data_IF_539195272373
#
_entry.id   IF_539195272373
#
_cell.length_a   1.000
_cell.length_b   1.000
_cell.length_c   1.000
_cell.angle_alpha   90.00
_cell.angle_beta   90.00
_cell.angle_gamma   90.00
#
_symmetry.space_group_name_H-M   'P 1'
#
loop_
_entity.id
_entity.type
_entity.pdbx_description
1 polymer ?
#
# COMPACT_ATOMS: atom_id res chain seq x y z
N UNK A 1 0.69 -3.55 -24.46
CA UNK A 1 1.62 -3.26 -23.71
C UNK A 1 1.42 -2.88 -22.17
N UNK A 2 1.99 -3.23 -21.84
CA UNK A 2 1.76 -2.94 -19.85
C UNK A 2 3.39 -2.91 -19.09
N UNK A 3 3.08 -1.96 -18.45
CA UNK A 3 4.56 -1.89 -17.91
C UNK A 3 4.37 -1.05 -16.19
N UNK A 4 4.36 -1.63 -15.49
CA UNK A 4 4.11 -0.78 -13.81
C UNK A 4 5.44 -0.71 -13.00
N UNK A 5 5.61 0.65 -12.67
CA UNK A 5 6.55 1.06 -11.83
C UNK A 5 6.80 0.44 -10.23
N UNK A 6 5.68 -0.04 -9.83
CA UNK A 6 5.07 -0.73 -8.37
C UNK A 6 5.23 -2.49 -8.45
N UNK A 7 5.65 -2.54 -6.89
CA UNK A 7 5.56 -4.11 -6.33
C UNK A 7 4.29 -4.42 -7.35
N UNK A 8 3.90 -6.23 -6.67
CA UNK A 8 2.94 -7.00 -7.02
C UNK A 8 2.48 -6.82 -5.64
N UNK A 9 0.88 -7.38 -5.69
CA UNK A 9 0.04 -7.47 -4.79
C UNK A 9 1.19 -9.03 -4.03
N UNK A 10 1.25 -10.06 -4.99
CA UNK A 10 1.95 -11.39 -4.13
C UNK A 10 3.04 -10.69 -2.86
N UNK A 11 3.72 -10.27 -3.24
CA UNK A 11 4.96 -9.65 -2.87
C UNK A 11 4.44 -8.69 -1.63
N UNK A 12 3.46 -7.72 -1.17
CA UNK A 12 2.86 -6.63 -0.80
C UNK A 12 2.51 -7.69 0.46
N UNK A 13 1.03 -8.54 -0.01
CA UNK A 13 0.48 -9.58 0.93
C UNK A 13 1.32 -10.27 1.65
N UNK A 14 2.58 -10.68 0.83
CA UNK A 14 3.57 -11.34 1.86
C UNK A 14 4.31 -10.60 2.68
N UNK A 15 4.44 -9.69 2.83
CA UNK A 15 5.51 -8.52 3.64
C UNK A 15 4.30 -7.73 4.77
N UNK A 16 3.77 -7.97 4.61
CA UNK A 16 2.30 -7.76 5.60
C UNK A 16 1.62 -9.06 6.27
N UNK A 17 1.81 -10.30 5.80
CA UNK A 17 1.93 -11.45 6.36
C UNK A 17 3.05 -11.41 7.40
N UNK A 18 4.31 -11.53 6.74
CA UNK A 18 5.85 -11.15 7.50
C UNK A 18 5.74 -10.37 8.49
N UNK A 19 5.94 -8.90 8.30
CA UNK A 19 4.79 -8.24 9.30
C UNK A 19 4.33 -8.47 10.16
N UNK A 20 3.18 -8.65 10.40
CA UNK A 20 1.70 -9.77 11.57
C UNK A 20 2.69 -10.29 11.95
N UNK A 21 3.34 -11.73 11.80
CA UNK A 21 3.95 -12.86 12.45
C UNK A 21 5.24 -12.09 12.53
N UNK A 22 6.03 -11.33 12.32
CA UNK A 22 7.31 -10.77 13.40
C UNK A 22 7.05 -10.13 14.86
N UNK A 23 5.85 -9.34 14.37
CA UNK A 23 4.85 -8.32 15.82
C UNK A 23 4.10 -9.44 16.94
N UNK A 24 4.52 -10.66 16.25
CA UNK A 24 3.86 -11.82 17.36
C UNK A 24 2.39 -11.77 17.32
N UNK A 25 1.79 -11.33 15.72
CA UNK A 25 0.26 -11.63 15.98
C UNK A 25 0.65 -13.68 15.76
N UNK A 26 -0.59 -13.77 16.31
CA UNK A 26 -0.96 -15.66 15.82
C UNK A 26 -1.98 -15.76 15.03
N UNK A 27 -3.02 -14.44 14.94
CA UNK A 27 -4.30 -14.67 14.44
C UNK A 27 -4.65 -13.47 13.97
N UNK A 28 -5.44 -13.77 12.43
CA UNK A 28 -5.76 -12.54 11.79
C UNK A 28 -7.29 -12.74 11.26
N UNK A 29 -7.76 -11.45 11.20
CA UNK A 29 -9.28 -11.46 10.20
C UNK A 29 -8.76 -10.76 8.74
N UNK A 30 -9.37 -11.23 8.03
CA UNK A 30 -9.05 -10.61 6.86
C UNK A 30 -10.57 -10.03 6.35
N UNK A 31 -10.63 -8.35 5.60
CA UNK A 31 -11.68 -7.81 5.01
C UNK A 31 -11.67 -7.38 3.99
N UNK A 32 -12.17 -8.26 2.83
CA UNK A 32 -12.09 -7.26 1.32
C UNK A 32 -13.30 -7.15 1.00
N UNK A 33 -13.18 -6.41 -0.90
CA UNK A 33 -14.66 -5.74 -1.76
C UNK A 33 -14.74 -7.14 -2.08
N UNK A 34 -15.88 -7.57 -2.34
CA UNK A 34 -16.24 -8.24 -3.28
C UNK A 34 -16.16 -7.98 -4.87
N UNK A 35 -15.51 -8.59 -6.13
CA UNK A 35 -15.49 -7.61 -7.04
C UNK A 35 -14.61 -7.08 -7.78
N UNK A 36 -13.49 -6.66 -6.46
CA UNK A 36 -12.52 -5.62 -6.41
C UNK A 36 -10.88 -6.53 -6.56
N UNK A 37 -10.40 -6.40 -7.52
CA UNK A 37 -9.63 -7.24 -8.28
C UNK A 37 -8.03 -7.17 -7.03
N UNK A 38 -7.93 -5.87 -7.11
CA UNK A 38 -7.15 -5.77 -6.09
C UNK A 38 -7.06 -6.24 -4.35
N UNK A 39 -8.19 -5.57 -3.79
CA UNK A 39 -8.75 -5.86 -2.29
C UNK A 39 -9.10 -7.77 -2.06
N UNK A 40 -9.36 -7.93 -3.12
CA UNK A 40 -9.41 -9.39 -3.02
C UNK A 40 -8.01 -10.46 -3.12
N UNK A 41 -7.69 -10.05 -4.80
CA UNK A 41 -5.99 -10.75 -4.62
C UNK A 41 -5.08 -10.28 -3.59
N UNK A 42 -4.69 -9.13 -3.26
CA UNK A 42 -3.80 -8.91 -2.49
C UNK A 42 -4.43 -9.49 -0.40
N UNK A 43 -5.54 -9.65 -0.01
CA UNK A 43 -6.39 -10.05 0.75
C UNK A 43 -5.78 -11.83 0.67
N UNK A 44 -6.19 -12.32 -0.38
CA UNK A 44 -5.90 -13.99 -0.89
C UNK A 44 -4.08 -14.02 -0.60
N UNK A 45 -3.28 -13.14 -0.81
CA UNK A 45 -1.79 -13.27 -0.63
C UNK A 45 -1.46 -12.81 0.93
N UNK A 46 -2.29 -12.24 1.68
CA UNK A 46 -1.67 -12.25 2.92
C UNK A 46 -2.09 -13.31 3.43
N UNK A 47 -3.54 -14.19 3.01
CA UNK A 47 -3.95 -15.26 3.78
C UNK A 47 -3.24 -16.74 3.83
N UNK A 48 -2.96 -16.45 2.37
CA UNK A 48 -1.86 -18.12 2.04
C UNK A 48 -0.60 -17.46 2.70
N UNK A 49 0.08 -16.49 2.94
CA UNK A 49 1.54 -16.10 3.51
C UNK A 49 1.01 -16.03 4.90
N UNK A 50 0.44 -15.73 5.41
CA UNK A 50 0.25 -15.89 6.89
C UNK A 50 -0.24 -16.77 7.69
N UNK A 51 -1.06 -17.73 6.99
CA UNK A 51 -1.24 -19.05 7.46
C UNK A 51 0.11 -20.46 7.11
N UNK A 52 0.89 -19.59 6.03
CA UNK A 52 2.23 -20.52 5.91
C UNK A 52 2.90 -20.35 7.14
N UNK A 53 2.96 -19.06 7.96
CA UNK A 53 3.66 -18.95 8.54
C UNK A 53 3.43 -19.21 10.14
N UNK A 54 1.99 -19.19 10.65
CA UNK A 54 1.25 -19.23 11.76
C UNK A 54 0.72 -20.23 11.75
N UNK A 55 0.39 -20.84 10.78
CA UNK A 55 -0.57 -22.24 10.68
C UNK A 55 -1.75 -22.18 9.95
N UNK A 56 -1.98 -23.43 9.81
CA UNK A 56 -3.31 -23.36 8.91
C UNK A 56 -4.52 -23.35 9.99
N UNK A 57 -5.41 -22.56 9.25
CA UNK A 57 -6.37 -22.02 10.55
C UNK A 57 -6.00 -20.23 11.26
N UNK A 58 -4.85 -20.38 11.33
CA UNK A 58 -4.65 -18.70 11.57
C UNK A 58 -5.40 -17.63 11.52
N UNK A 59 -6.24 -17.56 9.92
CA UNK A 59 -6.78 -16.67 9.87
C UNK A 59 -8.01 -16.99 9.70
N UNK A 60 -8.57 -16.75 11.51
CA UNK A 60 -9.65 -16.33 12.08
C UNK A 60 -11.55 -15.99 11.86
N UNK A 61 -10.94 -15.32 10.81
CA UNK A 61 -12.62 -14.45 9.90
C UNK A 61 -11.63 -13.62 8.67
N UNK A 62 -12.72 -14.44 7.51
CA UNK A 62 -12.73 -13.88 6.14
C UNK A 62 -14.37 -13.28 6.21
N UNK A 63 -14.05 -11.92 5.83
CA UNK A 63 -15.67 -11.12 5.86
C UNK A 63 -15.25 -10.30 3.99
N UNK A 64 -16.28 -10.28 3.27
CA UNK A 64 -16.10 -9.52 2.65
C UNK A 64 -17.88 -8.37 2.68
N UNK A 65 -17.44 -7.38 2.10
CA UNK A 65 -18.08 -6.50 2.04
C UNK A 65 -18.36 -5.78 0.39
N UNK A 66 -19.82 -5.69 -0.07
CA UNK A 66 -20.12 -4.88 -1.06
C UNK A 66 -19.94 -3.34 -1.58
N UNK A 67 -19.36 -3.30 -2.96
CA UNK A 67 -19.03 -1.97 -3.79
C UNK A 67 -20.01 -0.41 -2.92
N UNK A 68 -19.51 0.20 -2.53
CA UNK A 68 -20.31 1.61 -2.08
C UNK A 68 -20.89 1.50 -0.67
N UNK A 69 -20.42 -0.14 0.37
CA UNK A 69 -21.06 -0.23 1.52
C UNK A 69 -20.11 0.43 2.05
N UNK A 70 -21.36 1.50 3.66
CA UNK A 70 -21.08 2.28 4.25
C UNK A 70 -21.00 1.75 5.98
N UNK A 71 -21.80 0.71 6.22
CA UNK A 71 -22.60 0.21 7.04
C UNK A 71 -21.54 -1.50 7.59
N UNK A 72 -20.89 -1.27 8.09
CA UNK A 72 -19.43 -2.75 8.64
C UNK A 72 -20.08 -3.42 9.98
N UNK A 73 -21.13 -2.50 10.31
CA UNK A 73 -21.28 -3.54 12.04
C UNK A 73 -20.96 -4.51 12.14
N UNK A 74 -22.12 -5.42 10.98
CA UNK A 74 -22.61 -6.91 10.46
C UNK A 74 -21.15 -7.85 11.05
N UNK A 75 -19.90 -7.05 9.71
CA UNK A 75 -18.90 -7.92 9.73
C UNK A 75 -17.79 -7.76 11.03
N UNK A 76 -18.05 -6.39 11.17
CA UNK A 76 -16.83 -6.20 12.38
C UNK A 76 -17.80 -6.62 13.58
N UNK A 77 -18.33 -6.82 13.93
CA UNK A 77 -19.22 -7.94 14.66
C UNK A 77 -18.68 -9.82 15.00
N UNK A 78 -18.64 -9.99 13.76
CA UNK A 78 -18.17 -11.29 13.22
C UNK A 78 -16.44 -10.99 13.89
N UNK A 79 -15.71 -10.21 13.02
CA UNK A 79 -14.40 -9.87 13.47
C UNK A 79 -14.45 -9.78 15.06
N UNK A 80 -15.22 -9.39 15.99
CA UNK A 80 -14.68 -9.06 16.97
C UNK A 80 -15.47 -10.57 17.71
N UNK A 81 -16.26 -11.02 17.11
CA UNK A 81 -16.29 -12.32 17.88
C UNK A 81 -15.04 -13.74 17.72
N UNK A 82 -14.30 -13.29 16.46
CA UNK A 82 -13.64 -13.94 16.15
C UNK A 82 -12.07 -13.65 17.08
N UNK A 83 -11.89 -12.23 17.55
CA UNK A 83 -10.96 -11.61 18.50
C UNK A 83 -9.64 -12.26 17.64
N UNK A 84 -8.89 -11.88 16.74
CA UNK A 84 -8.01 -11.55 16.01
C UNK A 84 -6.59 -10.71 16.65
N UNK A 85 -5.55 -11.08 16.58
CA UNK A 85 -4.64 -10.01 16.62
C UNK A 85 -4.14 -9.09 16.11
N UNK A 86 -4.26 -9.20 14.71
CA UNK A 86 -4.79 -8.21 13.63
C UNK A 86 -5.88 -8.20 12.62
N UNK A 87 -6.48 -7.19 12.31
CA UNK A 87 -7.36 -7.18 10.70
C UNK A 87 -6.46 -6.59 9.83
N UNK A 88 -6.72 -7.04 8.85
CA UNK A 88 -5.72 -6.55 7.35
C UNK A 88 -7.39 -6.81 6.74
N UNK A 89 -7.43 -5.45 6.19
CA UNK A 89 -8.44 -4.70 5.10
C UNK A 89 -7.54 -4.08 4.15
N UNK A 90 -7.84 -4.70 2.86
CA UNK A 90 -6.84 -4.00 1.59
C UNK A 90 -8.37 -3.49 1.12
N UNK A 91 -8.52 -2.40 1.37
CA UNK A 91 -9.51 -1.29 0.76
C UNK A 91 -9.46 -0.34 0.13
N UNK A 92 -10.43 0.94 -0.66
CA UNK A 92 -10.27 1.90 -1.30
C UNK A 92 -9.87 3.20 -0.31
N UNK A 93 -9.52 4.39 -0.71
CA UNK A 93 -9.24 5.26 0.39
C UNK A 93 -10.78 6.17 1.05
N UNK A 94 -11.54 5.77 0.26
CA UNK A 94 -13.57 6.07 0.54
C UNK A 94 -13.95 5.39 1.67
N UNK A 95 -13.45 3.73 1.25
CA UNK A 95 -14.02 2.90 2.49
C UNK A 95 -13.18 2.89 4.02
N UNK A 96 -11.74 2.92 3.83
CA UNK A 96 -10.54 3.17 4.60
C UNK A 96 -10.94 3.48 6.38
N UNK A 97 -11.72 4.64 6.03
CA UNK A 97 -11.95 5.50 7.16
C UNK A 97 -13.19 4.94 7.80
N UNK A 98 -13.73 4.63 7.59
CA UNK A 98 -15.78 3.80 7.79
C UNK A 98 -14.78 2.84 8.40
N UNK A 99 -14.22 1.93 7.96
CA UNK A 99 -13.79 0.88 8.36
C UNK A 99 -12.99 0.79 9.88
N UNK A 100 -12.69 1.81 9.50
CA UNK A 100 -11.61 1.88 11.20
C UNK A 100 -12.48 2.63 12.14
N UNK A 101 -13.18 3.73 11.80
CA UNK A 101 -14.17 4.44 13.03
C UNK A 101 -15.27 3.35 13.38
N UNK A 102 -16.12 2.51 12.54
CA UNK A 102 -16.80 1.57 13.29
C UNK A 102 -16.14 0.03 13.97
N UNK A 103 -14.89 -0.30 13.43
CA UNK A 103 -14.24 -1.39 14.22
C UNK A 103 -13.87 -0.09 15.85
N UNK A 104 -13.32 0.95 15.84
CA UNK A 104 -12.73 1.28 17.04
C UNK A 104 -14.25 1.67 17.84
N UNK A 105 -15.38 1.89 17.21
CA UNK A 105 -16.56 2.39 18.02
C UNK A 105 -17.52 1.15 18.55
N UNK A 106 -16.71 -0.03 18.11
CA UNK A 106 -17.26 -1.26 18.45
C UNK A 106 -16.60 -1.72 19.51
N UNK A 107 -15.59 -0.95 19.97
CA UNK A 107 -14.37 -1.35 20.79
C UNK A 107 -13.42 -2.90 20.08
N UNK A 108 -12.95 -2.87 18.99
CA UNK A 108 -11.98 -3.55 18.68
C UNK A 108 -10.90 -3.16 18.96
N UNK A 109 -9.76 -3.82 19.23
CA UNK A 109 -8.54 -3.09 20.34
C UNK A 109 -7.43 -3.71 18.77
N UNK A 110 -7.71 -4.94 18.14
CA UNK A 110 -6.61 -5.90 17.03
C UNK A 110 -6.09 -4.31 16.47
N UNK A 111 -4.74 -4.47 15.93
CA UNK A 111 -4.38 -3.74 15.00
C UNK A 111 -4.49 -4.36 13.45
N UNK A 112 -5.28 -2.75 13.01
CA UNK A 112 -6.03 -2.66 11.57
C UNK A 112 -4.79 -2.35 10.73
N UNK A 113 -4.42 -3.33 9.96
CA UNK A 113 -3.64 -3.39 9.03
C UNK A 113 -4.00 -2.86 7.16
N UNK A 114 -3.13 -2.62 6.28
CA UNK A 114 -3.78 -2.57 4.99
C UNK A 114 -3.03 -2.42 3.97
N UNK A 115 -3.10 -2.05 3.14
CA UNK A 115 -2.23 -1.90 1.65
C UNK A 115 -1.96 -0.49 1.12
N UNK A 116 -1.02 -0.53 0.56
CA UNK A 116 -0.99 0.87 -0.50
C UNK A 116 -1.38 2.15 -0.10
N UNK A 117 -2.88 1.72 -0.72
CA UNK A 117 -3.86 2.81 -0.78
C UNK A 117 -4.31 3.87 0.10
N UNK A 118 -3.77 2.83 1.36
CA UNK A 118 -4.22 3.65 2.68
C UNK A 118 -3.07 4.98 3.14
N UNK A 119 -2.21 4.91 2.39
CA UNK A 119 -1.39 5.91 2.48
C UNK A 119 -1.42 7.61 2.05
N UNK A 120 -2.60 7.66 2.55
CA UNK A 120 -3.53 8.99 2.01
C UNK A 120 -4.06 9.65 3.09
N UNK A 121 -3.79 11.17 3.62
CA UNK A 121 -3.97 12.23 4.17
C UNK A 121 -5.31 12.04 4.66
N UNK A 122 -6.34 11.90 3.65
CA UNK A 122 -7.75 12.26 3.93
C UNK A 122 -8.51 10.73 4.98
N UNK A 123 -7.57 9.69 4.91
CA UNK A 123 -7.88 8.64 5.63
C UNK A 123 -8.21 8.98 7.04
N UNK A 124 -6.77 9.45 7.21
CA UNK A 124 -6.54 10.15 9.13
C UNK A 124 -7.60 11.31 9.43
N UNK A 125 -7.72 12.14 8.29
CA UNK A 125 -8.47 13.62 8.17
C UNK A 125 -9.96 12.96 8.80
N UNK A 126 -10.57 12.29 7.83
CA UNK A 126 -11.84 11.44 7.96
C UNK A 126 -12.41 10.02 9.24
N UNK A 127 -10.77 9.55 9.13
CA UNK A 127 -11.49 8.61 10.33
C UNK A 127 -11.06 9.26 11.89
N UNK A 128 -10.04 10.43 11.51
CA UNK A 128 -9.82 11.31 13.02
C UNK A 128 -8.83 10.47 14.33
N UNK A 129 -8.95 10.55 15.42
CA UNK A 129 -8.36 9.64 16.26
C UNK A 129 -8.34 8.47 16.29
N UNK A 130 -9.41 8.06 15.64
CA UNK A 130 -9.10 6.30 15.28
C UNK A 130 -8.60 6.43 14.37
N UNK A 131 -7.88 6.88 13.40
CA UNK A 131 -6.67 6.81 12.34
C UNK A 131 -5.24 6.31 13.41
N UNK A 132 -5.18 6.44 14.59
CA UNK A 132 -4.04 6.13 15.19
C UNK A 132 -3.64 4.60 15.99
N UNK A 133 -2.43 4.10 15.10
CA UNK A 133 -2.16 3.13 15.51
C UNK A 133 -2.37 1.87 14.17
N UNK A 134 -3.46 2.39 13.10
CA UNK A 134 -3.60 1.80 12.33
C UNK A 134 -2.07 1.74 11.29
N UNK A 135 -1.83 0.51 10.45
CA UNK A 135 -0.35 0.19 10.11
C UNK A 135 -0.97 -0.24 8.06
N UNK A 136 0.25 0.22 7.55
CA UNK A 136 0.45 -0.49 6.46
C UNK A 136 1.58 -0.21 5.10
N UNK A 137 1.78 -1.00 4.52
CA UNK A 137 2.49 -1.48 3.89
C UNK A 137 2.34 -0.30 2.41
N UNK A 138 3.65 0.13 2.26
CA UNK A 138 3.94 1.36 0.93
C UNK A 138 5.12 1.11 0.16
N UNK A 139 5.24 2.19 -0.85
CA UNK A 139 6.09 2.12 -1.70
C UNK A 139 7.57 3.16 -1.65
N UNK A 140 6.86 4.32 -0.61
CA UNK A 140 7.92 5.47 -0.62
C UNK A 140 8.04 6.00 0.66
N UNK A 141 9.16 6.31 1.35
CA UNK A 141 9.18 6.84 2.45
C UNK A 141 9.96 8.45 2.45
N UNK A 142 9.30 9.43 2.65
CA UNK A 142 9.61 10.95 2.72
C UNK A 142 10.86 11.34 3.59
N UNK A 143 10.85 10.41 4.65
CA UNK A 143 11.75 10.57 5.74
C UNK A 143 13.46 10.69 5.59
N UNK A 144 13.64 9.63 4.45
CA UNK A 144 14.65 9.41 4.15
C UNK A 144 14.87 9.04 2.69
N UNK A 145 15.25 10.59 1.67
CA UNK A 145 15.63 10.49 0.31
C UNK A 145 16.79 9.70 -0.07
N UNK A 146 16.55 8.40 -0.59
CA UNK A 146 17.36 7.92 -1.12
C UNK A 146 18.39 8.88 -2.43
N UNK A 147 17.64 9.14 -3.04
CA UNK A 147 18.21 10.12 -4.38
C UNK A 147 17.96 11.69 -4.75
N UNK A 148 19.18 12.36 -4.71
CA UNK A 148 18.54 13.46 -5.39
C UNK A 148 17.67 14.05 -6.23
N UNK A 149 17.13 13.27 -6.69
CA UNK A 149 15.77 13.33 -7.44
C UNK A 149 14.39 13.17 -6.39
N UNK A 150 14.84 11.96 -5.26
CA UNK A 150 13.88 11.99 -4.60
C UNK A 150 13.78 13.47 -3.30
N UNK A 151 14.31 13.61 -3.67
CA UNK A 151 14.79 15.02 -2.28
C UNK A 151 14.09 16.28 -2.93
N UNK A 152 14.44 16.42 -4.39
CA UNK A 152 13.83 16.79 -5.10
C UNK A 152 12.37 16.97 -4.97
N UNK A 153 11.61 16.05 -5.99
CA UNK A 153 10.56 15.41 -5.76
C UNK A 153 10.01 16.23 -4.55
N UNK A 154 9.87 15.46 -2.98
CA UNK A 154 9.65 15.75 -2.18
C UNK A 154 9.72 17.09 -2.12
N UNK A 155 10.49 18.21 -1.92
CA UNK A 155 10.78 19.10 -2.39
C UNK A 155 9.14 19.87 -2.76
N UNK A 156 9.59 19.55 -4.36
CA UNK A 156 8.67 20.59 -5.10
C UNK A 156 7.33 20.03 -4.63
N UNK A 157 6.89 18.95 -4.56
CA UNK A 157 5.56 18.49 -4.43
C UNK A 157 4.76 18.76 -2.99
N UNK A 158 5.51 19.37 -1.49
CA UNK A 158 5.19 19.63 -0.90
C UNK A 158 5.18 20.95 -1.26
N UNK A 159 5.62 21.72 -1.93
CA UNK A 159 5.46 23.12 -2.41
C UNK A 159 4.25 23.31 -3.49
N UNK A 160 3.66 22.13 -3.47
CA UNK A 160 2.70 22.02 -4.61
C UNK A 160 1.23 21.76 -3.90
N UNK A 161 1.15 20.98 -2.48
CA UNK A 161 0.51 20.73 -1.42
C UNK A 161 0.12 22.39 -0.67
N UNK A 162 0.88 22.62 -0.47
CA UNK A 162 0.99 23.85 0.31
C UNK A 162 0.17 25.35 -0.44
N UNK A 163 0.51 25.43 -1.62
CA UNK A 163 -0.06 26.13 -2.71
C UNK A 163 -1.28 25.98 -2.73
N UNK A 164 -2.10 24.45 -2.96
CA UNK A 164 -3.17 24.30 -3.10
C UNK A 164 -4.22 23.76 -1.59
N UNK A 165 -3.43 24.49 -0.79
CA UNK A 165 -4.04 24.43 0.67
C UNK A 165 -4.40 22.72 0.87
N UNK A 166 -3.53 21.76 0.66
CA UNK A 166 -3.81 20.63 0.98
C UNK A 166 -2.79 20.30 2.51
N UNK A 167 -2.82 18.92 2.78
CA UNK A 167 -2.24 18.41 3.89
C UNK A 167 -1.09 18.56 3.13
N UNK A 168 0.04 18.49 3.64
CA UNK A 168 1.78 18.26 3.37
C UNK A 168 2.37 16.60 3.05
N UNK A 169 1.16 15.46 3.97
CA UNK A 169 1.17 14.35 3.95
C UNK A 169 1.23 14.07 2.23
N UNK A 170 2.46 13.54 1.63
CA UNK A 170 2.47 12.91 0.54
C UNK A 170 2.16 11.80 0.12
N UNK A 171 1.02 11.34 -0.41
CA UNK A 171 0.34 10.39 -0.90
C UNK A 171 1.44 9.89 -1.94
N UNK A 172 1.65 8.31 -1.72
CA UNK A 172 2.82 7.65 -2.07
C UNK A 172 2.57 7.17 -3.33
N UNK A 173 1.40 6.76 -4.20
CA UNK A 173 1.36 6.65 -5.28
C UNK A 173 1.22 8.52 -5.94
N UNK A 174 1.73 8.90 -5.42
CA UNK A 174 2.56 10.52 -6.22
C UNK A 174 3.60 10.20 -6.64
N UNK A 175 4.44 9.51 -5.91
CA UNK A 175 5.85 9.41 -6.13
C UNK A 175 6.13 8.45 -7.12
N UNK A 176 5.31 7.89 -7.01
CA UNK A 176 5.02 6.25 -8.37
C UNK A 176 4.24 6.96 -9.50
N UNK A 177 3.49 8.21 -9.74
CA UNK A 177 3.03 8.63 -10.65
C UNK A 177 4.35 9.64 -11.54
N UNK A 178 5.29 10.38 -10.17
CA UNK A 178 6.31 10.85 -10.65
C UNK A 178 7.31 9.77 -11.90
N UNK A 179 7.57 8.85 -10.84
CA UNK A 179 8.46 7.57 -11.53
C UNK A 179 7.82 7.56 -12.96
N UNK A 180 6.51 6.99 -12.90
CA UNK A 180 6.03 6.51 -14.02
C UNK A 180 6.21 7.46 -15.08
N UNK A 181 5.88 8.98 -14.85
CA UNK A 181 6.72 9.80 -15.94
C UNK A 181 8.16 10.06 -16.37
N UNK A 182 9.35 10.06 -15.67
CA UNK A 182 10.17 9.52 -15.49
C UNK A 182 10.50 8.54 -16.46
N UNK A 183 9.85 7.16 -16.24
CA UNK A 183 10.54 6.33 -17.09
C UNK A 183 10.00 6.37 -18.43
N UNK A 184 8.55 7.10 -18.91
CA UNK A 184 7.98 7.27 -20.35
C UNK A 184 8.91 8.59 -20.55
N UNK A 185 9.33 9.49 -19.93
CA UNK A 185 10.14 10.04 -21.16
C UNK A 185 11.73 9.35 -21.15
N UNK A 186 11.89 8.88 -20.65
CA UNK A 186 13.47 7.79 -20.58
C UNK A 186 13.08 6.93 -21.54
N UNK A 187 11.94 5.84 -22.03
CA UNK A 187 11.92 5.35 -23.00
C UNK A 187 11.41 6.27 -24.22
N UNK A 188 11.09 7.47 -24.33
CA UNK A 188 10.75 8.30 -25.66
C UNK A 188 12.13 8.25 -25.98
N UNK A 189 13.21 9.28 -25.04
CA UNK A 189 14.51 9.61 -25.36
C UNK A 189 15.35 8.39 -26.33
N UNK A 190 14.96 7.54 -25.66
CA UNK A 190 15.84 6.10 -26.31
C UNK A 190 15.27 5.44 -27.03
N UNK A 191 13.99 5.55 -27.33
CA UNK A 191 13.56 5.13 -28.93
C UNK A 191 13.75 6.55 -30.10
N UNK A 192 14.24 7.31 -29.89
CA UNK A 192 14.50 8.45 -30.55
C UNK A 192 13.10 8.68 -31.75
N UNK A 193 12.43 8.82 -30.84
CA UNK A 193 10.71 8.42 -31.89
C UNK A 193 9.34 8.57 -30.68
N UNK A 194 8.28 9.58 -31.29
CA UNK A 194 7.87 9.80 -31.09
C UNK A 194 6.43 8.57 -31.24
N UNK A 195 7.01 7.18 -32.05
CA UNK A 195 5.99 6.11 -32.68
C UNK A 195 5.54 5.26 -31.39
N UNK A 196 4.72 4.73 -31.19
CA UNK A 196 4.28 4.09 -29.73
C UNK A 196 5.18 2.41 -30.09
N UNK A 197 5.16 2.46 -31.23
CA UNK A 197 6.02 0.77 -30.91
C UNK A 197 7.15 0.92 -30.76
N UNK A 198 8.32 1.62 -31.10
CA UNK A 198 9.36 1.90 -30.86
C UNK A 198 9.79 2.53 -29.48
N UNK A 199 8.74 3.07 -28.74
CA UNK A 199 8.96 3.79 -27.15
C UNK A 199 8.74 2.22 -26.19
N UNK A 200 7.54 1.93 -26.83
CA UNK A 200 7.09 0.22 -25.94
C UNK A 200 8.24 -0.61 -26.18
N UNK A 201 9.32 -0.87 -27.54
CA UNK A 201 10.39 -1.66 -27.18
C UNK A 201 11.48 -0.94 -26.14
N UNK A 202 11.75 0.50 -26.30
CA UNK A 202 12.63 1.13 -25.49
C UNK A 202 12.27 0.54 -23.99
N UNK A 203 11.44 0.48 -23.80
CA UNK A 203 10.81 0.39 -22.43
C UNK A 203 11.81 -0.65 -21.22
N UNK A 204 11.58 -2.00 -22.12
CA UNK A 204 12.54 -3.17 -21.66
C UNK A 204 14.11 -2.66 -21.49
N UNK A 205 14.51 -1.59 -22.11
CA UNK A 205 15.66 -1.04 -21.58
C UNK A 205 15.69 -0.45 -20.73
N UNK A 206 15.01 0.31 -20.11
CA UNK A 206 15.08 1.70 -19.45
C UNK A 206 15.61 1.12 -17.73
N UNK A 207 16.56 1.50 -17.09
CA UNK A 207 16.72 2.16 -16.01
C UNK A 207 17.35 3.29 -15.42
N UNK A 208 16.28 3.31 -14.38
CA UNK A 208 16.60 4.74 -13.81
C UNK A 208 16.48 4.63 -12.39
N UNK A 209 17.13 5.76 -11.46
CA UNK A 209 17.21 5.75 -10.26
C UNK A 209 15.87 6.75 -9.79
N UNK A 210 14.99 6.51 -9.80
CA UNK A 210 13.58 7.31 -9.34
C UNK A 210 13.52 7.58 -7.99
N UNK A 211 12.32 8.31 -7.49
CA UNK A 211 11.92 9.03 -6.44
C UNK A 211 11.51 7.53 -5.69
N UNK A 212 11.02 6.00 -5.91
CA UNK A 212 10.72 5.23 -4.79
C UNK A 212 11.64 4.48 -5.34
N UNK A 213 12.94 4.30 -5.62
CA UNK A 213 14.13 3.98 -5.74
C UNK A 213 14.18 3.33 -7.06
N UNK A 214 15.02 2.49 -7.27
CA UNK A 214 15.51 1.98 -8.54
C UNK A 214 14.08 1.27 -9.29
N UNK A 215 14.42 1.63 -10.58
CA UNK A 215 13.56 0.77 -11.96
C UNK A 215 13.84 0.17 -12.85
N UNK A 216 13.79 -0.83 -13.13
CA UNK A 216 14.07 -1.91 -13.87
C UNK A 216 12.72 -2.60 -14.03
N UNK A 217 12.17 -3.01 -15.32
CA UNK A 217 11.56 -3.77 -15.92
C UNK A 217 12.09 -5.68 -15.88
N UNK A 218 11.06 -6.35 -15.37
CA UNK A 218 11.16 -7.63 -16.22
C UNK A 218 10.51 -8.35 -17.57
N UNK A 219 10.28 -9.36 -17.93
CA UNK A 219 10.17 -9.94 -19.27
C UNK A 219 8.20 -9.47 -19.51
N UNK A 220 7.97 -9.31 -18.36
CA UNK A 220 6.28 -9.29 -17.95
C UNK A 220 6.31 -7.44 -18.10
N UNK A 221 6.79 -6.93 -18.33
CA UNK A 221 6.73 -5.16 -17.43
C UNK A 221 6.66 -4.71 -16.04
N UNK A 222 7.05 -5.54 -15.41
CA UNK A 222 6.98 -5.63 -13.79
C UNK A 222 8.02 -4.85 -13.19
N UNK A 223 7.92 -3.83 -12.58
CA UNK A 223 8.96 -3.46 -12.22
C UNK A 223 9.84 -4.41 -11.01
N UNK A 224 10.78 -4.62 -11.09
CA UNK A 224 11.87 -5.10 -10.29
C UNK A 224 11.89 -4.48 -8.64
N UNK A 225 10.97 -4.57 -8.05
CA UNK A 225 10.77 -4.26 -6.86
C UNK A 225 10.84 -5.72 -6.17
N UNK A 226 11.68 -5.11 -4.54
CA UNK A 226 11.80 -5.79 -3.56
C UNK A 226 11.84 -5.78 -2.42
N UNK A 227 11.65 -4.33 -2.15
CA UNK A 227 11.39 -4.00 -1.14
C UNK A 227 10.10 -2.75 -0.35
N UNK A 228 9.35 -3.02 0.22
CA UNK A 228 8.34 -2.43 0.98
C UNK A 228 8.57 -1.51 2.55
N UNK A 229 7.97 -0.48 1.92
CA UNK A 229 7.81 0.62 3.59
C UNK A 229 6.49 0.22 4.36
N UNK A 230 6.74 0.10 6.16
CA UNK A 230 6.02 -0.26 6.88
C UNK A 230 5.86 1.00 7.44
N UNK A 231 4.52 1.62 7.70
CA UNK A 231 4.55 2.78 8.21
C UNK A 231 3.02 2.47 9.29
N UNK A 232 3.02 3.11 10.13
CA UNK A 232 1.87 3.56 11.09
C UNK A 232 1.22 4.84 11.34
N UNK A 233 -0.21 5.10 11.76
CA UNK A 233 -0.48 6.91 12.21
C UNK A 233 0.09 6.75 13.35
N UNK A 234 0.16 7.64 13.25
CA UNK A 234 0.78 8.47 14.89
C UNK A 234 0.77 10.22 15.06
N UNK A 235 -0.09 10.63 16.27
CA UNK A 235 -0.45 12.01 16.31
C UNK A 235 -0.83 12.88 14.84
N UNK A 236 -1.95 12.05 14.20
CA UNK A 236 -2.16 12.50 12.47
C UNK A 236 -1.22 12.67 11.61
N UNK A 237 0.21 11.56 11.75
CA UNK A 237 1.03 11.53 10.42
C UNK A 237 1.50 10.08 10.14
N UNK A 238 1.51 9.81 9.28
CA UNK A 238 2.24 8.50 8.81
C UNK A 238 3.75 8.44 9.37
N UNK A 239 4.17 7.45 10.12
CA UNK A 239 5.36 7.76 10.37
C UNK A 239 6.19 6.09 9.77
N UNK A 240 7.09 5.91 9.56
CA UNK A 240 7.93 4.90 9.44
C UNK A 240 8.09 4.13 10.62
N UNK A 241 7.60 3.14 10.45
CA UNK A 241 8.27 2.04 11.62
C UNK A 241 9.46 0.79 11.03
N UNK A 242 9.27 -0.27 9.78
CA UNK A 242 10.39 -0.10 9.31
C UNK A 242 10.75 -0.27 7.91
N UNK A 243 11.21 -1.22 7.19
CA UNK A 243 11.60 -1.18 5.73
C UNK A 243 11.77 -2.90 5.71
N UNK A 244 11.05 -3.50 5.05
CA UNK A 244 10.79 -4.91 4.21
C UNK A 244 11.02 -5.61 3.75
N UNK A 245 11.82 -6.25 3.22
CA UNK A 245 12.43 -7.12 2.01
C UNK A 245 11.91 -8.29 2.28
N UNK A 246 11.87 -9.16 0.52
CA UNK A 246 11.35 -10.85 0.85
C UNK A 246 12.26 -11.44 0.04
N UNK A 247 13.25 -12.02 0.72
CA UNK A 247 14.82 -12.07 0.18
C UNK A 247 13.93 -13.70 -0.52
N UNK A 248 14.78 -13.93 -1.85
CA UNK A 248 14.30 -15.02 -3.04
C UNK A 248 13.76 -16.70 -2.19
#
# INVERSE_FOLDING_TARGET
YYYRVCFLDPFQGTVMANYAFQENAKTAAVITQLGDDYSSGLGNFFVEAFEKLAGAGSVVSKEQFQTNQTDFKAILTNVKAANPDVIFAPSSIATAPLIIKQARELGITSVIMAGDTWENSTIIENAGEHADGIVLSTFFDEGDPATDEAASFIKGFKDYLKENNQSEIIPAVSALGYDAYLVALEAIKKADSADPTAIRDALEGVKIDGVTGSIAFDVNGDALKDMAFIKTVADGEFKFLKTVTIAD
#
